data_IF_707184923818
#
_entry.id   IF_707184923818
#
_cell.length_a   1.000
_cell.length_b   1.000
_cell.length_c   1.000
_cell.angle_alpha   90.00
_cell.angle_beta   90.00
_cell.angle_gamma   90.00
#
_symmetry.space_group_name_H-M   'P 1'
#
loop_
_entity.id
_entity.type
_entity.pdbx_description
1 polymer ?
#
# COMPACT_ATOMS: atom_id res chain seq x y z
N UNK A 1 6.31 -16.85 -10.46
CA UNK A 1 6.69 -17.44 -9.21
C UNK A 1 7.99 -17.31 -8.97
N UNK A 2 8.75 -17.79 -9.71
CA UNK A 2 10.21 -18.58 -9.25
C UNK A 2 10.83 -16.76 -8.95
N UNK A 3 10.91 -15.98 -10.00
CA UNK A 3 11.51 -14.35 -9.85
C UNK A 3 11.08 -14.11 -8.13
N UNK A 4 10.13 -13.88 -8.16
CA UNK A 4 9.06 -13.26 -6.70
C UNK A 4 10.04 -13.91 -5.80
N UNK A 5 9.68 -15.31 -5.59
CA UNK A 5 10.30 -16.42 -4.69
C UNK A 5 12.31 -16.13 -4.92
N UNK A 6 12.67 -16.07 -5.53
CA UNK A 6 14.26 -15.92 -5.64
C UNK A 6 14.49 -14.62 -4.60
N UNK A 7 13.42 -13.14 -5.32
CA UNK A 7 14.41 -12.05 -4.40
C UNK A 7 14.20 -12.31 -3.07
N UNK A 8 12.72 -12.64 -2.65
CA UNK A 8 12.25 -12.71 -1.77
C UNK A 8 12.63 -13.47 -0.41
N UNK A 9 13.36 -14.99 -1.24
CA UNK A 9 14.04 -15.93 -0.02
C UNK A 9 15.39 -15.37 0.19
N UNK A 10 16.01 -14.19 -0.53
CA UNK A 10 17.10 -13.67 -0.01
C UNK A 10 16.96 -13.29 1.56
N UNK A 11 15.96 -12.68 2.25
CA UNK A 11 15.26 -11.71 3.18
C UNK A 11 14.77 -12.78 4.52
N UNK A 12 13.49 -13.61 3.43
CA UNK A 12 12.88 -14.69 4.51
C UNK A 12 11.96 -16.09 3.73
N UNK A 13 12.96 -16.48 4.47
CA UNK A 13 12.33 -18.40 3.93
C UNK A 13 10.85 -18.58 3.75
N UNK A 14 9.95 -17.48 4.47
CA UNK A 14 8.52 -18.42 4.77
C UNK A 14 7.77 -17.57 3.61
N UNK A 15 8.22 -18.21 2.47
CA UNK A 15 7.45 -17.78 1.21
C UNK A 15 6.40 -18.43 0.60
N UNK A 16 5.29 -18.35 0.79
CA UNK A 16 3.97 -19.38 0.21
C UNK A 16 3.55 -18.44 -1.31
N UNK A 17 3.59 -18.95 -2.07
CA UNK A 17 2.75 -18.49 -3.13
C UNK A 17 1.54 -19.83 -3.88
N UNK A 18 0.34 -18.90 -4.23
CA UNK A 18 -0.46 -20.10 -4.86
C UNK A 18 -0.57 -19.78 -6.22
N UNK A 19 -1.25 -21.25 -6.99
CA UNK A 19 -1.28 -20.87 -8.81
C UNK A 19 -2.82 -20.85 -8.13
N UNK A 20 -3.27 -19.32 -8.68
CA UNK A 20 -4.74 -19.86 -9.25
C UNK A 20 -4.99 -19.74 -10.85
N UNK A 21 -4.46 -20.78 -11.37
CA UNK A 21 -4.76 -21.25 -13.20
C UNK A 21 -6.67 -21.13 -13.36
N UNK A 22 -7.10 -19.93 -13.87
CA UNK A 22 -8.55 -20.27 -15.07
C UNK A 22 -8.24 -20.72 -15.97
N UNK A 23 -8.78 -21.72 -16.88
CA UNK A 23 -9.37 -21.56 -18.11
C UNK A 23 -10.00 -20.90 -18.74
N UNK A 24 -10.37 -20.92 -19.91
CA UNK A 24 -10.76 -19.90 -21.06
C UNK A 24 -12.30 -19.60 -20.40
N UNK A 25 -13.18 -20.75 -20.42
CA UNK A 25 -14.13 -20.60 -19.72
C UNK A 25 -14.61 -19.62 -18.50
N UNK A 26 -14.19 -19.85 -17.80
CA UNK A 26 -14.13 -19.25 -16.59
C UNK A 26 -13.36 -17.87 -16.59
N UNK A 27 -12.37 -18.11 -17.21
CA UNK A 27 -11.07 -16.68 -17.16
C UNK A 27 -11.70 -15.60 -18.04
N UNK A 28 -12.23 -15.34 -18.46
CA UNK A 28 -12.68 -14.44 -19.90
C UNK A 28 -12.56 -14.39 -21.30
N UNK A 29 -12.50 -13.31 -21.33
CA UNK A 29 -11.72 -13.30 -23.04
C UNK A 29 -10.53 -12.89 -23.12
N UNK A 30 -9.90 -12.10 -22.41
CA UNK A 30 -8.73 -11.46 -21.98
C UNK A 30 -7.71 -12.63 -21.59
N UNK A 31 -6.76 -12.35 -22.35
CA UNK A 31 -5.46 -13.13 -21.48
C UNK A 31 -5.00 -11.98 -20.73
N UNK A 32 -4.32 -12.99 -19.88
CA UNK A 32 -3.48 -11.88 -19.09
C UNK A 32 -2.76 -12.84 -18.00
N UNK A 33 -1.58 -12.55 -17.38
CA UNK A 33 -1.36 -13.06 -15.74
C UNK A 33 -0.92 -12.00 -14.75
N UNK A 34 -0.68 -11.91 -13.94
CA UNK A 34 -0.29 -11.24 -12.67
C UNK A 34 -0.24 -12.21 -11.72
N UNK A 35 0.40 -11.13 -10.06
CA UNK A 35 0.70 -11.51 -9.22
C UNK A 35 0.16 -10.81 -8.17
N UNK A 36 -0.04 -11.09 -6.93
CA UNK A 36 -0.42 -10.06 -5.78
C UNK A 36 0.59 -11.01 -4.81
N UNK A 37 1.10 -9.71 -3.78
CA UNK A 37 2.21 -10.32 -3.06
C UNK A 37 1.82 -9.55 -1.49
N UNK A 38 1.83 -10.54 -0.90
CA UNK A 38 1.11 -9.52 0.67
C UNK A 38 2.16 -10.15 1.92
N UNK A 39 2.89 -8.75 2.45
CA UNK A 39 3.66 -9.29 4.07
C UNK A 39 2.90 -9.17 5.44
N UNK A 40 2.94 -9.97 6.21
CA UNK A 40 2.12 -9.68 7.37
C UNK A 40 3.14 -9.77 8.39
N UNK A 41 3.18 -8.52 9.40
CA UNK A 41 4.05 -8.57 10.11
C UNK A 41 3.71 -8.55 11.58
N UNK A 42 4.01 -9.60 13.02
CA UNK A 42 3.95 -9.89 14.34
C UNK A 42 2.54 -8.95 14.58
N UNK A 43 2.57 -7.52 14.45
CA UNK A 43 1.53 -7.01 14.89
C UNK A 43 0.39 -7.11 13.84
N UNK A 44 0.21 -7.51 13.08
CA UNK A 44 -1.25 -7.23 12.35
C UNK A 44 -1.21 -6.35 10.97
N UNK A 45 0.25 -5.76 10.56
CA UNK A 45 -0.06 -4.68 9.62
C UNK A 45 -0.04 -5.59 8.36
N UNK A 46 -0.34 -5.29 7.66
CA UNK A 46 -0.28 -5.92 6.15
C UNK A 46 0.25 -4.48 4.97
N UNK A 47 1.22 -4.97 4.05
CA UNK A 47 1.79 -4.71 3.03
C UNK A 47 1.61 -5.47 2.18
N UNK A 48 1.22 -4.56 0.99
CA UNK A 48 0.67 -5.23 -0.65
C UNK A 48 1.32 -4.47 -2.07
N UNK A 49 1.45 -5.39 -2.34
CA UNK A 49 1.65 -5.36 -3.77
C UNK A 49 1.50 -6.09 -5.10
N UNK A 50 1.09 -5.49 -6.30
CA UNK A 50 1.13 -6.23 -7.37
C UNK A 50 1.34 -6.42 -8.42
N UNK A 51 1.49 -7.20 -9.35
CA UNK A 51 1.48 -6.65 -11.19
C UNK A 51 1.30 -7.30 -12.05
N UNK A 52 0.69 -7.08 -12.59
CA UNK A 52 0.11 -7.45 -13.93
C UNK A 52 0.55 -7.18 -15.54
N UNK A 53 0.55 -7.88 -16.20
CA UNK A 53 0.73 -8.57 -17.30
C UNK A 53 0.27 -7.11 -17.95
N UNK A 54 1.11 -6.50 -19.20
CA UNK A 54 0.27 -5.44 -20.12
C UNK A 54 -1.08 -6.47 -20.79
N UNK A 55 -1.93 -5.78 -21.06
CA UNK A 55 -3.22 -6.21 -22.19
C UNK A 55 -2.42 -6.27 -23.52
N UNK A 56 -3.12 -7.43 -24.84
CA UNK A 56 -2.87 -7.32 -26.03
C UNK A 56 -3.18 -6.49 -26.69
N UNK A 57 -1.94 -5.91 -27.33
CA UNK A 57 -2.21 -5.06 -28.20
C UNK A 57 -1.87 -3.02 -27.63
N UNK A 58 -0.73 -3.58 -26.10
CA UNK A 58 -0.44 -2.51 -26.23
C UNK A 58 1.06 -2.03 -26.97
N UNK A 59 1.28 -0.73 -26.62
CA UNK A 59 2.35 -0.45 -27.26
C UNK A 59 3.73 -0.75 -26.86
N UNK A 60 3.82 -1.52 -26.35
CA UNK A 60 5.11 -1.53 -25.81
C UNK A 60 5.57 -2.73 -26.49
N UNK A 61 6.88 -2.48 -27.26
CA UNK A 61 7.47 -3.59 -28.53
C UNK A 61 7.97 -5.15 -27.73
N UNK A 62 7.68 -5.10 -26.01
CA UNK A 62 8.40 -6.09 -25.46
C UNK A 62 7.50 -7.02 -24.82
N UNK A 63 7.52 -8.40 -25.10
CA UNK A 63 6.55 -9.42 -24.54
C UNK A 63 7.18 -9.04 -22.47
N UNK A 64 5.69 -9.33 -22.02
CA UNK A 64 6.26 -9.46 -20.20
C UNK A 64 6.78 -10.61 -20.25
N UNK A 65 8.00 -10.66 -19.54
CA UNK A 65 8.42 -12.08 -19.20
C UNK A 65 8.00 -12.34 -17.52
N UNK A 66 7.21 -13.44 -17.16
CA UNK A 66 6.29 -13.73 -16.35
C UNK A 66 7.83 -13.31 -15.32
N UNK A 67 9.18 -14.09 -14.90
CA UNK A 67 9.76 -14.19 -14.12
C UNK A 67 10.12 -12.60 -13.77
N UNK A 68 10.27 -11.67 -14.68
CA UNK A 68 10.92 -10.01 -14.59
C UNK A 68 9.21 -9.89 -13.60
N UNK A 69 8.42 -10.22 -14.51
CA UNK A 69 6.88 -9.50 -13.47
C UNK A 69 6.70 -9.59 -12.18
N UNK A 70 7.36 -10.84 -11.79
CA UNK A 70 7.21 -11.62 -10.38
C UNK A 70 8.50 -10.34 -9.58
N UNK A 71 9.38 -10.66 -10.40
CA UNK A 71 10.66 -9.60 -9.89
C UNK A 71 10.26 -8.41 -9.18
N UNK A 72 9.58 -7.48 -10.26
CA UNK A 72 9.21 -6.38 -10.39
C UNK A 72 7.93 -6.20 -8.86
N UNK A 73 6.73 -7.22 -8.96
CA UNK A 73 6.09 -7.37 -7.56
C UNK A 73 6.65 -7.52 -6.57
N UNK A 74 7.95 -8.19 -6.24
CA UNK A 74 8.25 -8.35 -4.78
C UNK A 74 9.16 -7.43 -4.46
N UNK A 75 9.91 -6.72 -5.33
CA UNK A 75 10.56 -5.43 -5.82
C UNK A 75 9.68 -4.53 -4.92
N UNK A 76 8.78 -4.24 -5.52
CA UNK A 76 7.75 -3.37 -5.18
C UNK A 76 7.01 -3.36 -3.65
N UNK A 77 6.57 -4.81 -2.96
CA UNK A 77 6.46 -5.27 -1.65
C UNK A 77 8.02 -4.80 -0.79
N UNK A 78 9.10 -5.12 -1.35
CA UNK A 78 10.24 -4.76 -0.35
C UNK A 78 10.06 -3.01 -0.40
N UNK A 79 10.24 -2.09 -1.60
CA UNK A 79 9.86 -1.08 -1.35
C UNK A 79 8.88 -0.37 0.06
N UNK A 80 7.63 -1.05 -0.09
CA UNK A 80 6.76 -0.64 0.52
C UNK A 80 7.24 -0.96 2.16
N UNK A 81 7.88 -2.14 2.46
CA UNK A 81 8.10 -2.43 3.22
C UNK A 81 8.93 -1.17 4.11
N UNK A 82 10.36 -1.08 3.30
CA UNK A 82 11.37 -0.22 3.08
C UNK A 82 10.73 1.57 3.81
N UNK A 83 9.87 1.85 2.95
CA UNK A 83 9.27 2.97 3.32
C UNK A 83 8.51 3.24 5.19
N UNK A 84 8.12 2.00 5.63
CA UNK A 84 8.24 2.21 7.52
C UNK A 84 6.84 2.91 7.45
N UNK A 85 5.73 3.16 6.94
CA UNK A 85 4.34 2.86 6.94
C UNK A 85 4.01 2.13 7.79
N UNK A 86 2.75 2.23 8.43
CA UNK A 86 1.17 1.20 8.55
C UNK A 86 0.55 0.94 7.27
N UNK A 87 0.75 1.62 6.51
CA UNK A 87 -0.08 1.66 5.77
C UNK A 87 0.94 1.79 4.19
N UNK A 88 0.54 0.98 3.46
CA UNK A 88 0.45 0.88 1.49
C UNK A 88 0.61 2.65 1.10
N UNK A 89 0.88 2.73 0.26
CA UNK A 89 1.12 3.99 -0.36
C UNK A 89 -0.33 3.43 -1.42
N UNK A 90 -0.37 2.77 -1.81
CA UNK A 90 -1.83 2.74 -2.12
C UNK A 90 -3.32 2.52 -1.72
N UNK A 91 -3.24 2.27 -0.48
CA UNK A 91 -4.13 2.40 0.30
C UNK A 91 -4.19 3.73 1.23
N UNK A 92 -2.89 4.66 1.38
CA UNK A 92 -2.85 5.08 2.37
C UNK A 92 -4.26 6.44 2.21
N UNK A 93 -4.63 7.05 0.94
CA UNK A 93 -5.48 8.14 0.66
C UNK A 93 -7.29 7.41 0.81
N UNK A 94 -7.30 5.90 0.89
CA UNK A 94 -8.31 5.26 2.05
C UNK A 94 -8.18 5.33 3.00
N UNK A 95 -7.16 5.05 3.54
CA UNK A 95 -6.93 4.48 5.23
C UNK A 95 -7.51 6.79 5.66
N UNK A 96 -6.79 7.53 5.41
CA UNK A 96 -7.14 8.99 5.81
C UNK A 96 -8.42 9.47 5.64
N UNK A 97 -9.03 9.04 4.35
CA UNK A 97 -9.92 9.47 4.07
C UNK A 97 -11.25 8.46 5.35
N UNK A 98 -10.85 7.23 5.65
CA UNK A 98 -11.68 6.47 6.65
C UNK A 98 -11.68 7.02 8.10
N UNK A 99 -10.51 7.96 8.33
CA UNK A 99 -9.95 8.34 9.43
C UNK A 99 -10.70 9.63 9.57
N UNK A 100 -11.16 10.55 8.51
CA UNK A 100 -11.82 11.83 7.99
C UNK A 100 -13.37 11.20 8.66
N UNK A 101 -13.86 10.45 8.29
CA UNK A 101 -15.17 9.85 8.28
C UNK A 101 -15.54 9.38 9.77
N UNK A 102 -14.53 9.68 10.73
CA UNK A 102 -14.76 9.08 11.65
C UNK A 102 -16.01 10.09 12.34
N UNK A 103 -17.23 9.36 13.41
CA UNK A 103 -18.12 9.86 13.49
C UNK A 103 -18.25 10.06 15.37
N UNK A 104 -17.14 10.06 15.82
CA UNK A 104 -17.37 10.53 17.56
C UNK A 104 -16.34 11.52 18.13
N UNK A 105 -15.78 12.24 16.78
CA UNK A 105 -14.78 13.23 16.97
C UNK A 105 -13.66 12.73 17.60
N UNK A 106 -13.22 11.78 17.57
CA UNK A 106 -12.05 11.65 18.00
C UNK A 106 -10.66 11.93 17.45
N UNK A 107 -9.41 11.92 18.36
CA UNK A 107 -8.22 12.19 17.97
C UNK A 107 -7.85 10.70 17.14
N UNK A 108 -7.77 10.22 16.09
CA UNK A 108 -7.16 9.22 15.12
C UNK A 108 -5.21 9.69 14.85
N UNK A 109 -4.59 8.98 15.10
CA UNK A 109 -3.40 8.86 14.84
C UNK A 109 -2.93 7.50 13.59
N UNK A 110 -2.07 7.63 12.51
CA UNK A 110 -1.74 7.01 11.81
C UNK A 110 -0.09 7.15 11.27
N UNK A 111 0.25 6.07 11.78
CA UNK A 111 1.62 5.89 10.88
C UNK A 111 1.82 6.24 9.45
N UNK A 112 1.81 6.76 8.56
CA UNK A 112 2.37 6.78 7.09
C UNK A 112 4.02 7.14 6.31
N UNK A 113 3.96 6.10 5.61
CA UNK A 113 5.35 6.34 4.54
C UNK A 113 5.01 7.97 4.20
N UNK A 114 6.82 8.77 3.33
CA UNK A 114 6.14 10.23 2.83
C UNK A 114 4.70 10.00 1.52
N UNK A 115 4.02 10.84 1.39
CA UNK A 115 2.48 10.82 1.12
C UNK A 115 2.79 11.09 -0.68
N UNK A 116 2.17 9.89 -1.35
CA UNK A 116 2.00 10.30 -2.70
C UNK A 116 1.22 11.51 -3.35
N UNK A 117 1.60 11.77 -4.47
CA UNK A 117 0.78 13.20 -5.18
C UNK A 117 -0.47 12.59 -5.15
N UNK A 118 -1.10 11.43 -5.10
CA UNK A 118 -2.51 11.12 -4.72
C UNK A 118 -3.00 11.33 -3.59
N UNK A 119 -2.16 10.79 -2.71
CA UNK A 119 -2.49 11.04 -1.11
C UNK A 119 -2.63 12.30 -0.97
N UNK A 120 -1.76 12.98 -1.10
CA UNK A 120 -1.65 15.12 -1.66
C UNK A 120 -2.88 15.58 -1.63
N UNK A 121 -3.48 15.30 -3.29
CA UNK A 121 -4.17 15.45 -3.57
C UNK A 121 -5.52 15.30 -2.74
N UNK A 122 -5.67 13.79 -2.43
CA UNK A 122 -7.01 13.51 -1.54
C UNK A 122 -6.98 14.00 -0.14
N UNK A 123 -6.18 14.55 0.65
CA UNK A 123 -5.98 15.58 1.22
C UNK A 123 -6.57 16.63 1.50
N UNK A 124 -6.27 17.14 0.19
CA UNK A 124 -6.79 19.17 -0.27
C UNK A 124 -8.26 18.45 -0.36
N UNK A 125 -9.16 17.37 -1.26
CA UNK A 125 -10.44 17.17 -0.92
C UNK A 125 -11.07 16.91 0.18
N UNK A 126 -10.05 15.98 1.04
CA UNK A 126 -10.95 15.82 2.49
C UNK A 126 -11.14 17.10 3.37
N UNK A 127 -10.21 18.07 3.04
CA UNK A 127 -10.31 19.53 3.59
C UNK A 127 -11.39 20.63 3.11
N UNK A 128 -11.28 20.51 1.52
CA UNK A 128 -12.66 21.30 0.94
C UNK A 128 -13.76 20.77 1.31
N UNK A 129 -14.28 18.88 1.28
CA UNK A 129 -15.43 18.38 1.64
C UNK A 129 -16.15 18.14 2.57
N UNK A 130 -15.27 18.02 3.57
CA UNK A 130 -15.27 17.86 5.06
C UNK A 130 -14.97 18.28 6.17
N UNK A 131 -14.08 19.19 5.73
CA UNK A 131 -13.36 20.10 7.14
C UNK A 131 -12.27 19.80 7.81
N UNK A 132 -12.15 19.08 7.57
CA UNK A 132 -10.69 17.97 8.15
C UNK A 132 -9.46 18.68 7.93
N UNK A 133 -8.46 18.84 8.88
CA UNK A 133 -7.25 19.19 8.67
C UNK A 133 -6.14 17.49 9.17
N UNK A 134 -5.73 17.43 8.37
CA UNK A 134 -4.50 16.45 9.11
C UNK A 134 -2.98 17.47 9.33
N UNK A 135 -2.30 17.07 10.99
CA UNK A 135 -1.51 17.58 11.28
C UNK A 135 -0.69 16.53 11.02
N UNK A 136 0.98 16.71 10.31
CA UNK A 136 1.67 15.75 10.06
C UNK A 136 3.23 16.22 10.41
N UNK A 137 3.42 15.08 11.16
CA UNK A 137 4.67 15.41 12.47
C UNK A 137 5.22 14.34 12.09
N UNK A 138 6.91 14.51 11.51
CA UNK A 138 7.60 13.54 11.73
C UNK A 138 8.04 12.50 13.28
N UNK A 139 7.97 11.01 12.81
CA UNK A 139 8.27 10.11 13.81
C UNK A 139 9.78 10.61 14.59
N UNK A 140 10.03 11.34 15.85
CA UNK A 140 11.33 11.07 15.88
C UNK A 140 12.01 9.43 16.13
N UNK A 141 12.74 9.20 15.47
CA UNK A 141 13.92 7.93 15.28
C UNK A 141 14.71 8.32 16.08
N UNK A 142 14.95 7.20 17.13
CA UNK A 142 15.61 6.95 18.59
C UNK A 142 17.37 6.59 17.38
N UNK A 143 18.33 7.14 17.74
CA UNK A 143 19.49 7.11 17.02
C UNK A 143 20.49 5.69 16.82
N UNK A 144 19.80 4.75 17.04
CA UNK A 144 19.97 3.36 17.03
C UNK A 144 20.24 2.97 15.33
N UNK A 145 20.25 4.02 14.42
CA UNK A 145 19.97 3.33 12.40
C UNK A 145 21.19 4.05 12.05
N UNK A 146 21.96 4.82 12.87
CA UNK A 146 23.08 5.75 11.99
C UNK A 146 24.05 4.86 11.63
N UNK A 147 24.54 3.90 11.82
CA UNK A 147 25.72 3.03 11.60
C UNK A 147 25.57 2.45 10.21
N UNK A 148 25.16 2.69 8.92
CA UNK A 148 24.98 2.39 7.75
C UNK A 148 25.20 3.57 6.80
N UNK A 149 25.59 4.39 5.78
CA UNK A 149 25.97 5.53 5.49
C UNK A 149 24.91 4.96 3.80
N UNK A 150 23.82 4.31 3.60
CA UNK A 150 23.16 4.48 2.59
C UNK A 150 21.44 5.32 2.92
N UNK A 151 21.56 5.98 1.59
CA UNK A 151 20.41 6.57 1.59
C UNK A 151 19.48 7.36 2.43
N UNK A 152 19.43 8.73 3.03
CA UNK A 152 18.79 8.95 4.22
C UNK A 152 16.68 8.72 3.80
N UNK A 153 16.57 7.30 4.14
CA UNK A 153 14.91 7.23 3.82
C UNK A 153 14.59 8.05 4.48
N UNK A 154 12.99 9.03 3.95
CA UNK A 154 12.19 10.01 4.50
C UNK A 154 11.92 9.72 5.82
N UNK A 155 11.75 9.93 6.94
CA UNK A 155 11.49 9.45 8.70
C UNK A 155 9.64 9.27 7.85
N UNK A 156 9.34 8.34 8.77
CA UNK A 156 7.98 7.83 8.21
C UNK A 156 7.10 9.14 9.10
N UNK A 157 5.65 9.61 8.79
CA UNK A 157 5.65 10.60 9.34
C UNK A 157 3.72 10.33 10.09
N UNK A 158 3.91 10.75 11.12
CA UNK A 158 3.05 10.49 12.13
C UNK A 158 1.14 11.48 11.80
N UNK A 159 0.27 11.16 10.94
CA UNK A 159 -0.82 11.58 10.63
C UNK A 159 -1.99 11.98 12.27
N UNK A 160 -1.88 12.66 12.22
CA UNK A 160 -3.37 13.18 12.69
C UNK A 160 -4.63 14.10 12.54
N UNK A 161 -5.81 13.25 13.44
CA UNK A 161 -6.72 13.89 12.79
C UNK A 161 -7.94 13.97 13.73
N UNK A 162 -8.96 14.65 13.32
CA UNK A 162 -10.53 14.86 14.43
C UNK A 162 -11.52 14.36 13.18
N UNK A 163 -11.86 13.53 13.62
CA UNK A 163 -13.19 13.19 12.21
C UNK A 163 -14.11 14.59 12.28
N UNK A 164 -15.04 14.10 11.21
CA UNK A 164 -15.66 14.85 10.65
C UNK A 164 -17.51 14.89 11.76
N UNK A 165 -17.05 13.99 12.20
CA UNK A 165 -18.45 13.65 13.21
C UNK A 165 -19.52 12.91 11.98
N UNK A 166 -19.17 12.66 10.99
CA UNK A 166 -20.02 11.77 10.26
C UNK A 166 -20.95 10.52 10.55
N UNK A 167 -22.16 10.26 10.51
CA UNK A 167 -22.36 8.88 10.96
C UNK A 167 -23.13 8.21 9.57
N UNK A 168 -23.04 6.97 9.32
CA UNK A 168 -24.11 6.22 8.42
C UNK A 168 -25.31 6.81 8.66
N UNK A 169 -25.97 7.47 8.31
CA UNK A 169 -26.98 7.75 7.35
C UNK A 169 -28.94 6.76 7.74
N UNK A 170 -28.21 5.83 6.75
CA UNK A 170 -28.65 4.76 6.10
C UNK A 170 -29.02 4.15 7.08
N UNK A 171 -27.81 3.53 8.13
CA UNK A 171 -27.91 2.72 9.46
C UNK A 171 -29.89 3.13 10.59
N UNK A 172 -30.61 1.76 9.75
CA UNK A 172 -31.31 1.69 10.56
C UNK A 172 -31.32 1.53 12.67
N UNK A 173 -31.93 2.31 13.29
CA UNK A 173 -31.57 1.86 14.63
C UNK A 173 -33.12 1.34 15.27
N UNK A 174 -32.33 -0.02 14.88
CA UNK A 174 -33.71 -1.29 15.73
C UNK A 174 -32.86 -1.07 17.34
#
# INVERSE_FOLDING_TARGET
>A
MHGAKGLLNSFLSDVYINLDQRKREVAGECSGFGIVLWAETKEGIFYSAEATSDPEGSKQSQPVIPTELGNKAASHLLNQIYLGGCVDQSAQAAALTMMALEGGHNASQLLISAPTPYTVSSLRLIRQCLGVTFDLAYKEMEESAQENGSEMTPPPLIATCFGSGLKNVNLSIL
#
